data_IF_846287206871
#
_entry.id   IF_846287206871
#
_cell.length_a   1.000
_cell.length_b   1.000
_cell.length_c   1.000
_cell.angle_alpha   90.00
_cell.angle_beta   90.00
_cell.angle_gamma   90.00
#
_symmetry.space_group_name_H-M   'P 1'
#
loop_
_entity.id
_entity.type
_entity.pdbx_description
1 polymer ?
#
# COMPACT_ATOMS: atom_id res chain seq x y z
N UNK A 1 -46.47 43.53 -6.74
CA UNK A 1 -45.20 43.50 -5.54
C UNK A 1 -44.11 43.07 -6.87
N UNK A 2 -42.79 43.44 -6.68
CA UNK A 2 -41.78 43.00 -7.21
C UNK A 2 -41.48 41.86 -6.98
N UNK A 3 -41.33 41.28 -8.02
CA UNK A 3 -40.38 39.68 -8.26
C UNK A 3 -39.41 39.97 -7.42
N UNK A 4 -38.71 39.90 -6.55
CA UNK A 4 -37.32 39.72 -5.94
C UNK A 4 -36.36 38.98 -7.08
N UNK A 5 -35.85 39.49 -8.20
CA UNK A 5 -34.37 39.18 -9.12
C UNK A 5 -33.39 38.44 -7.87
N UNK A 6 -34.14 37.02 -8.00
CA UNK A 6 -32.34 36.55 -7.65
C UNK A 6 -31.58 36.41 -8.41
N UNK A 7 -30.10 37.55 -8.41
CA UNK A 7 -29.15 37.43 -8.99
C UNK A 7 -28.88 35.96 -9.18
N UNK A 8 -28.87 36.12 -10.45
CA UNK A 8 -28.08 34.84 -11.16
C UNK A 8 -26.96 34.40 -11.08
N UNK A 9 -26.28 34.48 -9.73
CA UNK A 9 -24.77 34.70 -9.69
C UNK A 9 -24.29 33.60 -10.27
N UNK A 10 -22.86 33.96 -11.36
CA UNK A 10 -22.03 32.71 -11.98
C UNK A 10 -22.07 31.87 -11.31
N UNK A 11 -21.91 30.39 -11.81
CA UNK A 11 -21.69 29.11 -11.14
C UNK A 11 -20.22 29.66 -9.99
N UNK A 12 -20.78 29.28 -8.64
CA UNK A 12 -19.64 29.45 -7.77
C UNK A 12 -18.98 27.91 -7.90
N UNK A 13 -17.52 27.46 -8.77
CA UNK A 13 -17.21 26.38 -8.51
C UNK A 13 -16.22 26.85 -7.41
N UNK A 14 -15.87 25.38 -6.72
CA UNK A 14 -14.61 25.46 -6.02
C UNK A 14 -13.78 23.95 -5.63
N UNK A 15 -12.53 24.16 -5.25
CA UNK A 15 -11.87 22.78 -5.46
C UNK A 15 -11.98 22.60 -3.91
N UNK A 16 -12.53 21.19 -3.43
CA UNK A 16 -12.16 20.29 -2.11
C UNK A 16 -11.21 19.28 -1.96
N UNK A 17 -10.18 19.82 -0.92
CA UNK A 17 -9.21 18.71 -0.75
C UNK A 17 -9.81 18.23 0.68
N UNK A 18 -9.55 17.01 0.81
CA UNK A 18 -9.99 15.76 2.23
C UNK A 18 -8.82 14.95 2.03
N UNK A 19 -8.90 14.76 4.07
CA UNK A 19 -7.91 13.28 3.86
C UNK A 19 -8.79 13.36 5.29
N UNK A 20 -8.27 12.32 6.17
CA UNK A 20 -8.35 11.48 7.56
C UNK A 20 -7.27 10.30 7.61
N UNK A 21 -7.08 10.32 8.80
CA UNK A 21 -6.26 9.57 9.45
C UNK A 21 -6.78 9.10 10.63
N UNK A 22 -6.00 8.01 11.18
CA UNK A 22 -6.14 6.99 12.48
C UNK A 22 -4.67 6.50 13.39
N UNK A 23 -4.55 6.95 14.21
CA UNK A 23 -3.57 6.65 14.52
C UNK A 23 -3.52 4.80 15.59
N UNK A 24 -3.39 3.98 14.76
CA UNK A 24 -3.68 2.90 15.50
C UNK A 24 -4.35 2.01 14.37
N UNK A 25 -5.58 2.55 13.52
CA UNK A 25 -6.33 1.90 12.63
C UNK A 25 -6.45 0.65 12.73
N UNK A 26 -7.65 0.76 13.94
CA UNK A 26 -8.35 1.46 14.16
C UNK A 26 -7.94 1.94 15.39
N UNK A 27 -8.03 3.26 15.69
CA UNK A 27 -7.06 4.03 16.45
C UNK A 27 -8.28 5.31 16.95
N UNK A 28 -7.51 6.66 17.52
CA UNK A 28 -8.13 7.84 17.56
C UNK A 28 -8.04 8.74 16.16
N UNK A 29 -9.04 8.68 15.68
CA UNK A 29 -8.73 9.02 14.37
C UNK A 29 -9.62 10.91 14.47
N UNK A 30 -9.35 11.78 13.19
CA UNK A 30 -9.53 12.51 12.88
C UNK A 30 -9.52 13.21 11.46
N UNK A 31 -10.14 13.97 10.53
CA UNK A 31 -10.12 14.16 9.51
C UNK A 31 -9.93 15.45 9.33
N UNK A 32 -9.44 16.29 7.72
CA UNK A 32 -9.47 17.71 7.49
C UNK A 32 -9.43 17.92 6.10
N UNK A 33 -10.52 18.90 6.03
CA UNK A 33 -10.76 19.52 4.56
C UNK A 33 -10.50 20.64 4.45
N UNK A 34 -10.07 21.55 3.29
CA UNK A 34 -10.03 22.49 3.04
C UNK A 34 -10.82 22.41 1.20
N UNK A 35 -11.19 23.94 1.24
CA UNK A 35 -11.99 24.52 0.29
C UNK A 35 -11.03 25.69 -0.52
N UNK A 36 -11.20 25.38 -1.57
CA UNK A 36 -10.29 26.40 -2.41
C UNK A 36 -11.12 27.45 -3.18
N UNK A 37 -10.36 28.21 -3.97
CA UNK A 37 -10.85 29.05 -5.15
C UNK A 37 -10.51 28.25 -6.23
N UNK A 38 -11.27 28.12 -7.59
CA UNK A 38 -11.15 27.06 -8.29
C UNK A 38 -9.44 26.90 -8.90
N UNK A 39 -8.78 27.86 -9.02
CA UNK A 39 -7.18 28.40 -9.49
C UNK A 39 -6.33 27.63 -8.59
N UNK A 40 -6.78 27.32 -7.32
CA UNK A 40 -5.86 26.71 -6.34
C UNK A 40 -5.23 27.31 -5.61
N UNK A 41 -5.72 28.63 -5.83
CA UNK A 41 -4.54 29.84 -5.11
C UNK A 41 -5.35 30.35 -3.68
N UNK A 42 -6.43 30.31 -2.93
CA UNK A 42 -6.60 31.00 -2.25
C UNK A 42 -7.68 29.82 -1.15
N UNK A 43 -7.66 30.07 -0.01
CA UNK A 43 -8.30 28.71 0.57
C UNK A 43 -9.80 29.87 1.28
N UNK A 44 -10.85 29.41 0.83
CA UNK A 44 -12.22 29.71 1.33
C UNK A 44 -12.60 29.67 2.52
N UNK A 45 -12.30 28.07 3.09
CA UNK A 45 -13.05 27.70 3.81
C UNK A 45 -11.93 26.21 4.79
N UNK A 46 -12.05 26.09 5.90
CA UNK A 46 -11.51 24.70 6.59
C UNK A 46 -11.95 24.17 7.27
N UNK A 47 -12.38 22.37 7.17
CA UNK A 47 -12.91 21.48 8.45
C UNK A 47 -11.81 20.74 8.95
N UNK A 48 -12.20 20.66 10.24
CA UNK A 48 -11.34 19.36 11.03
C UNK A 48 -11.67 19.25 12.31
N UNK A 49 -11.77 18.12 12.49
CA UNK A 49 -12.58 17.71 13.89
C UNK A 49 -12.01 15.98 14.13
N UNK A 50 -11.69 15.94 15.62
CA UNK A 50 -11.34 14.68 15.75
C UNK A 50 -12.90 13.64 15.76
N UNK A 51 -13.15 12.35 15.47
CA UNK A 51 -14.14 11.53 15.73
C UNK A 51 -14.28 10.11 16.31
N UNK A 52 -13.09 10.39 17.52
CA UNK A 52 -13.10 9.77 18.18
C UNK A 52 -12.37 8.17 17.90
N UNK A 53 -12.40 6.83 18.27
CA UNK A 53 -12.03 5.57 17.68
C UNK A 53 -12.46 5.15 16.23
N UNK A 54 -11.64 5.09 15.21
CA UNK A 54 -11.96 4.91 14.24
C UNK A 54 -11.13 4.31 13.54
N UNK A 55 -11.25 3.84 11.97
CA UNK A 55 -11.00 3.56 10.72
C UNK A 55 -9.84 4.69 10.42
N UNK A 56 -9.06 4.53 9.05
CA UNK A 56 -8.97 5.40 8.53
C UNK A 56 -10.04 5.94 7.28
N UNK A 57 -10.38 4.68 6.49
CA UNK A 57 -11.69 4.99 5.42
C UNK A 57 -12.36 5.73 6.45
N UNK A 58 -13.17 5.47 7.67
CA UNK A 58 -13.92 6.00 8.14
C UNK A 58 -13.44 7.47 8.26
N UNK A 59 -12.82 8.04 8.46
CA UNK A 59 -11.77 8.94 9.02
C UNK A 59 -12.10 9.94 7.74
N UNK A 60 -11.08 9.65 6.78
CA UNK A 60 -11.18 9.83 5.06
C UNK A 60 -12.55 10.19 3.99
N UNK A 61 -13.65 9.56 5.23
CA UNK A 61 -15.34 9.30 4.62
C UNK A 61 -15.87 10.60 5.17
N UNK A 62 -15.37 10.95 6.67
CA UNK A 62 -15.89 11.87 7.23
C UNK A 62 -15.46 12.97 6.66
N UNK A 63 -13.92 13.33 6.28
CA UNK A 63 -12.91 14.54 5.54
C UNK A 63 -14.15 14.94 4.42
N UNK A 64 -14.26 14.05 3.52
CA UNK A 64 -15.11 14.09 2.51
C UNK A 64 -16.41 14.90 2.49
N UNK A 65 -17.25 14.22 3.70
CA UNK A 65 -18.52 14.83 3.66
C UNK A 65 -18.22 15.91 4.61
N UNK A 66 -17.40 16.60 6.06
CA UNK A 66 -17.08 17.70 6.08
C UNK A 66 -16.74 18.70 4.66
N UNK A 67 -16.16 18.40 3.77
CA UNK A 67 -15.36 19.22 2.84
C UNK A 67 -16.69 19.72 2.09
N UNK A 68 -17.31 19.00 1.69
CA UNK A 68 -18.81 18.86 1.08
C UNK A 68 -19.37 20.19 1.70
N UNK A 69 -20.01 19.90 2.92
CA UNK A 69 -20.76 21.04 3.83
C UNK A 69 -20.02 22.13 4.04
N UNK A 70 -19.44 22.27 4.20
CA UNK A 70 -18.02 23.20 3.99
C UNK A 70 -18.12 24.03 2.23
N UNK A 71 -18.43 23.35 1.23
CA UNK A 71 -18.55 24.08 -0.09
C UNK A 71 -19.98 24.34 0.59
N UNK A 72 -20.72 23.52 0.63
CA UNK A 72 -22.78 23.93 0.57
C UNK A 72 -22.76 25.23 1.24
N UNK A 73 -21.86 25.56 2.46
CA UNK A 73 -21.98 26.88 3.29
C UNK A 73 -21.44 27.94 2.74
N UNK A 74 -20.77 28.07 1.54
CA UNK A 74 -19.78 29.00 0.75
C UNK A 74 -20.50 29.20 -0.43
N UNK A 75 -21.96 28.39 -0.64
CA UNK A 75 -22.21 28.62 -1.53
C UNK A 75 -22.20 28.55 -2.94
N UNK A 76 -21.13 26.58 -2.86
CA UNK A 76 -21.18 26.65 -4.26
C UNK A 76 -21.59 25.83 -5.24
N UNK A 77 -21.75 25.74 -6.20
CA UNK A 77 -22.62 24.96 -7.27
C UNK A 77 -22.15 23.80 -8.03
N UNK A 78 -21.44 24.12 -7.86
CA UNK A 78 -20.22 22.67 -8.91
C UNK A 78 -18.66 22.60 -7.45
N UNK A 79 -18.12 21.37 -7.45
CA UNK A 79 -17.59 20.81 -6.04
C UNK A 79 -16.48 20.31 -7.52
N UNK A 80 -15.32 20.09 -7.29
CA UNK A 80 -13.81 19.56 -7.85
C UNK A 80 -13.33 18.79 -6.85
N UNK A 81 -13.74 17.78 -6.24
CA UNK A 81 -12.95 16.76 -4.81
C UNK A 81 -11.52 16.76 -5.63
N UNK A 82 -10.99 16.56 -4.56
CA UNK A 82 -9.26 15.99 -4.70
C UNK A 82 -8.98 14.94 -3.43
N UNK A 83 -8.74 14.11 -3.27
CA UNK A 83 -8.10 12.96 -2.30
C UNK A 83 -7.25 12.08 -2.85
N UNK A 84 -6.54 11.57 -1.54
CA UNK A 84 -5.68 11.18 -1.61
C UNK A 84 -5.67 9.10 -1.47
N UNK A 85 -7.51 9.14 -0.58
CA UNK A 85 -7.83 7.69 -0.82
C UNK A 85 -8.70 7.72 -2.09
N UNK A 86 -7.38 6.51 -2.86
CA UNK A 86 -8.55 6.06 -3.84
C UNK A 86 -9.42 4.87 -3.49
N UNK A 87 -9.44 4.86 -2.48
CA UNK A 87 -10.60 3.67 -2.26
C UNK A 87 -12.32 4.72 -2.12
N UNK A 88 -12.41 5.89 -1.32
CA UNK A 88 -12.90 7.10 -1.36
C UNK A 88 -13.43 7.60 -2.97
N UNK A 89 -12.45 7.77 -3.68
CA UNK A 89 -12.47 8.64 -5.15
C UNK A 89 -13.34 7.87 -5.95
N UNK A 90 -12.76 6.25 -6.19
CA UNK A 90 -13.18 5.56 -6.63
C UNK A 90 -15.21 4.68 -6.45
N UNK A 91 -14.98 4.67 -5.13
CA UNK A 91 -16.59 4.36 -4.21
C UNK A 91 -17.57 5.09 -5.02
N UNK A 92 -16.78 6.66 -4.39
CA UNK A 92 -17.94 8.49 -4.63
C UNK A 92 -18.39 8.32 -6.20
N UNK A 93 -17.36 7.72 -7.51
CA UNK A 93 -17.10 7.91 -8.61
C UNK A 93 -18.49 6.86 -9.22
N UNK A 94 -18.84 6.28 -8.40
CA UNK A 94 -19.89 4.94 -8.91
C UNK A 94 -18.69 3.76 -9.70
N UNK A 95 -17.24 3.56 -9.18
CA UNK A 95 -16.46 2.34 -9.84
C UNK A 95 -16.50 1.53 -9.05
N UNK A 96 -16.24 1.90 -7.96
CA UNK A 96 -16.45 0.76 -6.64
C UNK A 96 -17.26 0.62 -6.22
N UNK A 97 -17.89 -0.68 -5.21
CA UNK A 97 -18.63 -0.78 -4.42
C UNK A 97 -18.33 -0.71 -3.01
N UNK A 98 -19.07 -0.25 -2.51
CA UNK A 98 -19.03 -0.44 -1.00
C UNK A 98 -19.97 -1.42 0.03
N UNK A 99 -18.72 -2.11 0.26
CA UNK A 99 -19.46 -3.57 0.92
C UNK A 99 -19.59 -3.41 2.32
N UNK A 100 -18.50 -2.85 3.36
CA UNK A 100 -18.45 -3.04 4.71
C UNK A 100 -19.62 -2.20 5.23
N UNK A 101 -20.61 -2.55 6.08
CA UNK A 101 -21.55 -1.96 6.68
C UNK A 101 -21.51 -0.35 7.35
N UNK A 102 -20.13 -0.19 8.02
CA UNK A 102 -19.70 1.05 8.50
C UNK A 102 -19.40 1.98 7.21
N UNK A 103 -18.98 1.53 6.12
CA UNK A 103 -19.09 2.21 5.16
C UNK A 103 -20.41 2.81 4.51
N UNK A 104 -21.02 1.84 4.59
CA UNK A 104 -22.28 2.13 3.71
C UNK A 104 -22.90 3.40 4.03
N UNK A 105 -23.31 3.50 5.41
CA UNK A 105 -23.90 4.44 5.96
C UNK A 105 -23.27 5.94 5.59
N UNK A 106 -21.61 6.04 5.56
CA UNK A 106 -20.87 6.91 5.33
C UNK A 106 -20.74 7.58 3.74
N UNK A 107 -20.72 6.55 3.00
CA UNK A 107 -20.91 6.67 1.64
C UNK A 107 -22.37 7.32 1.39
N UNK A 108 -23.37 6.87 1.84
CA UNK A 108 -24.94 6.78 1.71
C UNK A 108 -24.70 8.58 2.21
N UNK A 109 -24.04 9.12 3.62
CA UNK A 109 -24.21 10.55 3.64
C UNK A 109 -23.16 11.17 2.36
N UNK A 110 -22.26 10.87 1.89
CA UNK A 110 -21.53 11.54 1.47
C UNK A 110 -22.12 11.57 -0.10
N UNK A 111 -22.66 10.93 -0.55
CA UNK A 111 -24.03 10.73 -1.60
C UNK A 111 -25.04 11.95 -0.99
N UNK A 112 -25.49 12.05 -0.35
CA UNK A 112 -26.65 13.02 -0.11
C UNK A 112 -25.96 14.31 -0.21
N UNK A 113 -24.83 14.12 0.75
CA UNK A 113 -24.03 15.46 0.50
C UNK A 113 -24.01 16.34 -0.62
N UNK A 114 -23.44 15.37 -1.72
CA UNK A 114 -23.15 15.60 -3.26
C UNK A 114 -24.47 16.22 -3.91
N UNK A 115 -25.62 15.39 -3.47
CA UNK A 115 -26.70 15.97 -4.35
C UNK A 115 -27.25 17.07 -4.23
N UNK A 116 -26.17 18.36 -2.79
CA UNK A 116 -26.40 19.88 -2.94
C UNK A 116 -26.14 20.62 -4.36
N UNK A 117 -25.13 19.56 -4.67
CA UNK A 117 -24.86 20.30 -5.88
C UNK A 117 -24.68 19.97 -7.52
N UNK A 118 -24.93 21.10 -8.36
CA UNK A 118 -25.26 20.78 -9.48
C UNK A 118 -24.35 19.81 -10.30
N UNK A 119 -22.80 19.64 -10.05
CA UNK A 119 -21.62 18.51 -10.43
C UNK A 119 -20.76 18.38 -9.62
N UNK A 120 -20.03 17.17 -9.23
CA UNK A 120 -19.23 16.84 -8.37
C UNK A 120 -18.56 15.71 -8.96
N UNK A 121 -17.65 16.18 -9.58
CA UNK A 121 -16.24 15.61 -9.81
C UNK A 121 -15.39 14.70 -8.76
N UNK A 122 -14.46 13.76 -8.84
CA UNK A 122 -13.49 13.17 -7.88
C UNK A 122 -12.44 12.69 -8.56
N UNK A 123 -11.28 13.37 -8.21
CA UNK A 123 -10.06 12.85 -8.74
C UNK A 123 -9.24 12.03 -7.54
N UNK A 124 -8.75 11.60 -7.88
CA UNK A 124 -7.53 10.67 -6.95
C UNK A 124 -6.06 11.98 -7.28
N UNK A 125 -5.43 12.35 -5.66
CA UNK A 125 -4.53 12.85 -5.68
C UNK A 125 -3.50 12.02 -5.07
N UNK A 126 -1.79 12.48 -5.35
CA UNK A 126 -0.32 11.77 -4.65
C UNK A 126 -0.96 12.40 -3.42
N UNK A 127 -0.49 11.84 -2.21
CA UNK A 127 -0.62 11.83 -0.78
C UNK A 127 0.53 13.72 -0.46
N UNK A 128 1.83 13.70 -1.37
CA UNK A 128 2.30 14.47 -1.65
C UNK A 128 1.89 16.03 -1.83
N UNK A 129 0.32 15.96 -2.67
CA UNK A 129 -0.66 17.16 -2.92
C UNK A 129 -1.84 17.58 -2.95
N UNK A 130 -2.10 16.58 -1.29
CA UNK A 130 -2.66 16.58 -0.55
C UNK A 130 -2.20 17.20 1.58
N UNK A 131 -1.30 17.72 1.39
CA UNK A 131 -0.59 18.24 2.14
C UNK A 131 -1.56 19.05 3.41
N UNK A 132 -1.95 19.90 2.76
CA UNK A 132 -3.00 20.99 3.67
C UNK A 132 -3.71 20.04 4.45
N UNK A 133 -4.81 19.22 4.00
CA UNK A 133 -5.85 18.45 4.21
C UNK A 133 -5.22 17.43 5.34
N UNK A 134 -4.22 16.79 4.92
CA UNK A 134 -3.22 15.62 5.72
C UNK A 134 -2.97 16.92 7.35
N UNK A 135 -1.85 18.17 7.20
CA UNK A 135 -2.15 18.56 8.10
C UNK A 135 -2.79 18.69 9.10
N UNK A 136 -4.21 18.88 8.40
CA UNK A 136 -5.66 19.32 9.15
C UNK A 136 -5.97 18.47 10.01
N UNK A 137 -6.32 16.85 9.48
CA UNK A 137 -6.45 16.03 10.14
C UNK A 137 -5.29 15.49 11.26
N UNK A 138 -3.92 15.47 10.88
CA UNK A 138 -2.99 15.62 11.81
C UNK A 138 -3.34 16.47 12.57
N UNK A 139 -3.26 17.70 13.22
CA UNK A 139 -3.89 18.46 14.36
C UNK A 139 -4.75 18.37 14.65
N UNK A 140 -6.18 17.80 14.42
CA UNK A 140 -7.05 17.39 14.80
C UNK A 140 -6.99 15.89 15.55
N UNK A 141 -6.24 15.06 15.43
CA UNK A 141 -5.85 14.11 16.10
C UNK A 141 -5.04 14.27 17.51
N UNK A 142 -4.01 15.37 17.29
CA UNK A 142 -3.37 15.50 18.59
C UNK A 142 -3.84 16.29 19.26
N UNK A 143 -4.75 17.10 18.76
CA UNK A 143 -5.35 17.91 19.77
C UNK A 143 -6.46 16.90 20.79
N UNK A 144 -6.95 16.33 20.03
CA UNK A 144 -7.90 15.15 21.11
C UNK A 144 -6.92 14.26 21.62
N UNK A 145 -5.71 13.59 21.76
CA UNK A 145 -4.54 13.37 22.49
C UNK A 145 -3.89 13.97 23.40
N UNK A 146 -4.53 15.17 23.63
CA UNK A 146 -3.81 16.14 24.37
C UNK A 146 -2.15 16.06 24.16
N UNK A 147 -1.89 15.72 23.08
CA UNK A 147 -0.47 16.40 22.69
C UNK A 147 -0.44 17.24 21.90
N UNK A 148 0.38 18.22 22.45
CA UNK A 148 1.11 19.44 21.48
C UNK A 148 1.30 19.44 20.05
N UNK A 149 0.73 20.34 19.27
CA UNK A 149 1.33 19.73 17.92
C UNK A 149 2.69 20.37 18.01
N UNK A 150 3.77 18.97 17.28
CA UNK A 150 4.82 19.16 17.82
C UNK A 150 5.48 19.86 16.38
N UNK A 151 5.96 21.22 16.83
CA UNK A 151 6.27 22.41 15.85
C UNK A 151 7.66 21.31 15.01
N UNK A 152 7.42 21.31 13.25
CA UNK A 152 8.25 20.65 12.52
C UNK A 152 9.58 20.88 13.25
N UNK A 153 10.46 19.94 13.57
CA UNK A 153 11.48 19.59 13.84
C UNK A 153 12.57 20.22 12.83
N UNK A 154 13.02 21.14 12.88
CA UNK A 154 14.16 21.58 11.83
C UNK A 154 14.65 20.45 11.10
N UNK A 155 14.61 20.00 10.07
CA UNK A 155 15.57 19.27 9.26
C UNK A 155 16.78 19.78 9.29
N UNK A 156 17.81 20.02 9.57
CA UNK A 156 18.65 20.08 9.30
C UNK A 156 19.24 20.17 7.68
N UNK A 157 19.50 21.57 7.00
CA UNK A 157 19.22 21.51 5.71
C UNK A 157 20.00 20.22 4.75
N UNK A 158 18.95 20.02 4.48
CA UNK A 158 19.31 18.65 2.75
C UNK A 158 19.65 20.18 1.77
N UNK A 159 21.17 20.07 1.76
CA UNK A 159 21.56 20.49 0.51
C UNK A 159 21.14 19.99 -0.54
N UNK A 160 20.20 20.76 -1.31
CA UNK A 160 19.74 20.89 -2.90
C UNK A 160 21.19 20.36 -3.47
N UNK A 161 20.81 18.61 -3.73
CA UNK A 161 21.17 17.80 -4.45
C UNK A 161 20.06 18.47 -5.81
N UNK A 162 20.62 19.36 -6.84
CA UNK A 162 20.37 19.52 -8.24
C UNK A 162 19.77 18.11 -8.56
N UNK A 163 18.55 17.68 -8.88
CA UNK A 163 18.18 16.53 -9.19
C UNK A 163 19.15 15.92 -10.99
N UNK A 164 19.92 15.06 -10.99
CA UNK A 164 20.60 14.32 -11.78
C UNK A 164 19.70 14.07 -12.93
N UNK A 165 19.68 14.87 -13.94
CA UNK A 165 18.72 14.69 -14.75
C UNK A 165 18.99 13.75 -15.92
N UNK A 166 17.96 12.59 -15.31
CA UNK A 166 17.50 11.63 -16.02
C UNK A 166 16.24 12.06 -16.65
N UNK A 167 16.00 11.77 -18.09
CA UNK A 167 14.66 11.60 -19.09
C UNK A 167 14.10 11.20 -18.34
N UNK A 168 12.71 11.65 -18.15
CA UNK A 168 11.75 10.63 -17.63
C UNK A 168 11.38 9.29 -18.67
N UNK A 169 11.58 8.68 -18.22
CA UNK A 169 11.24 7.04 -18.65
C UNK A 169 9.66 7.59 -19.42
N UNK A 170 8.91 6.71 -20.32
CA UNK A 170 7.98 6.21 -20.77
C UNK A 170 6.57 6.62 -19.52
N UNK A 171 6.96 6.76 -18.10
CA UNK A 171 6.42 6.05 -16.99
C UNK A 171 6.61 8.02 -16.27
N UNK A 172 7.01 8.81 -16.94
CA UNK A 172 6.75 10.16 -16.63
C UNK A 172 7.65 10.49 -14.84
N UNK A 173 7.79 8.87 -14.42
CA UNK A 173 8.79 9.17 -12.83
C UNK A 173 9.67 9.93 -12.54
N UNK A 174 10.50 10.68 -12.58
CA UNK A 174 11.32 11.55 -11.53
C UNK A 174 12.53 10.41 -10.70
N UNK A 175 13.49 10.40 -10.82
CA UNK A 175 14.88 9.91 -10.03
C UNK A 175 14.82 8.59 -10.39
N UNK A 176 16.11 8.06 -9.49
CA UNK A 176 16.36 6.33 -9.63
C UNK A 176 15.45 6.03 -8.57
N UNK A 177 14.79 4.60 -9.01
CA UNK A 177 14.08 4.20 -8.16
C UNK A 177 15.17 2.99 -7.27
N UNK A 178 13.71 2.98 -6.14
CA UNK A 178 14.50 1.94 -4.51
C UNK A 178 14.02 0.34 -5.83
N UNK A 179 14.91 -0.10 -6.20
CA UNK A 179 14.93 -1.71 -7.33
C UNK A 179 15.17 -3.10 -6.12
N UNK A 180 13.99 -3.46 -5.70
CA UNK A 180 13.95 -4.67 -5.25
C UNK A 180 14.05 -5.93 -6.00
N UNK A 181 15.26 -6.80 -5.86
CA UNK A 181 15.46 -8.05 -5.82
C UNK A 181 14.63 -8.64 -4.57
N UNK A 182 13.48 -9.68 -5.59
CA UNK A 182 12.43 -10.33 -5.24
C UNK A 182 12.95 -11.99 -5.29
N UNK A 183 13.53 -12.45 -4.34
CA UNK A 183 14.02 -14.17 -4.11
C UNK A 183 13.54 -14.82 -3.41
N UNK A 184 12.66 -15.90 -4.33
CA UNK A 184 12.02 -16.67 -3.37
C UNK A 184 12.94 -17.83 -2.14
N UNK A 185 12.67 -18.27 -1.21
CA UNK A 185 13.47 -19.29 -0.70
C UNK A 185 13.64 -20.36 -1.07
N UNK A 186 15.11 -20.90 -1.28
CA UNK A 186 15.52 -22.50 -1.57
C UNK A 186 14.16 -23.93 -1.28
N UNK A 187 14.45 -24.82 -1.78
CA UNK A 187 13.63 -26.10 -1.45
C UNK A 187 13.79 -26.18 -0.14
N UNK A 188 12.30 -26.42 0.44
CA UNK A 188 12.03 -27.63 1.75
C UNK A 188 11.19 -28.84 1.42
N UNK A 189 11.44 -29.80 2.09
CA UNK A 189 10.45 -30.72 2.03
C UNK A 189 8.91 -30.46 1.96
N UNK A 190 8.40 -29.48 2.61
CA UNK A 190 7.02 -28.91 2.34
C UNK A 190 6.69 -28.59 0.85
N UNK A 191 8.02 -27.92 0.39
CA UNK A 191 8.13 -27.44 -0.97
C UNK A 191 7.95 -29.20 -1.87
N UNK A 192 8.73 -30.16 -1.71
CA UNK A 192 8.36 -31.06 -2.64
C UNK A 192 7.07 -31.67 -2.73
N UNK A 193 6.14 -31.93 -1.35
CA UNK A 193 5.30 -32.48 -0.90
C UNK A 193 4.31 -31.57 -1.63
N UNK A 194 4.46 -30.40 -2.01
CA UNK A 194 3.55 -29.26 -2.45
C UNK A 194 2.48 -28.88 -1.15
N UNK A 195 2.90 -29.01 0.08
CA UNK A 195 2.04 -28.72 0.96
C UNK A 195 1.70 -27.09 1.42
N UNK A 196 0.89 -26.95 1.97
CA UNK A 196 0.74 -25.43 2.47
C UNK A 196 2.42 -25.20 3.35
N UNK A 197 3.16 -24.37 3.33
CA UNK A 197 4.10 -23.96 4.40
C UNK A 197 4.17 -22.40 4.22
N UNK A 198 3.64 -22.24 5.97
CA UNK A 198 3.48 -20.81 6.23
C UNK A 198 4.30 -20.30 7.39
N UNK A 199 3.82 -20.46 8.95
CA UNK A 199 4.63 -20.03 9.59
C UNK A 199 5.38 -21.42 10.37
N UNK A 200 4.85 -22.82 9.84
CA UNK A 200 6.35 -23.60 9.94
C UNK A 200 7.46 -23.24 9.08
N UNK A 201 8.50 -24.32 10.28
CA UNK A 201 9.99 -23.73 9.75
C UNK A 201 10.51 -25.04 9.73
N UNK A 202 10.03 -25.33 8.34
CA UNK A 202 11.03 -26.08 7.99
C UNK A 202 12.97 -25.83 7.13
N UNK A 203 13.32 -26.69 7.72
CA UNK A 203 14.95 -26.49 7.01
C UNK A 203 15.02 -26.54 5.13
N UNK A 204 16.03 -25.82 4.91
CA UNK A 204 16.11 -25.88 3.33
C UNK A 204 17.02 -27.81 3.30
N UNK A 205 15.77 -28.12 2.00
CA UNK A 205 16.92 -29.49 1.60
C UNK A 205 18.52 -29.48 1.02
N UNK A 206 19.17 -30.42 1.25
CA UNK A 206 20.80 -30.39 -0.12
C UNK A 206 19.86 -29.53 -1.20
N UNK A 207 19.39 -29.99 -2.14
CA UNK A 207 18.68 -29.18 -3.17
C UNK A 207 18.22 -27.89 -2.84
N UNK A 208 18.16 -27.62 -1.75
CA UNK A 208 17.51 -25.84 -1.34
C UNK A 208 18.86 -24.92 -0.91
N UNK A 209 20.09 -25.94 -0.54
CA UNK A 209 21.37 -24.85 0.00
C UNK A 209 21.55 -24.65 -1.66
N UNK A 210 21.83 -25.68 -2.34
CA UNK A 210 22.43 -25.46 -3.63
C UNK A 210 21.85 -24.28 -4.47
N UNK A 211 20.53 -24.60 -4.46
CA UNK A 211 19.61 -23.60 -5.08
C UNK A 211 19.61 -22.14 -4.94
N UNK A 212 20.40 -21.76 -3.75
CA UNK A 212 20.49 -20.60 -2.24
C UNK A 212 21.82 -20.46 -3.06
N UNK A 213 23.36 -21.40 -3.13
CA UNK A 213 23.87 -21.20 -2.99
C UNK A 213 24.31 -20.58 -4.89
N UNK A 214 23.45 -21.06 -5.46
CA UNK A 214 23.53 -20.75 -7.13
C UNK A 214 22.87 -19.79 -6.97
N UNK A 215 21.87 -19.01 -6.80
CA UNK A 215 21.15 -17.88 -6.64
C UNK A 215 22.24 -16.28 -6.23
N UNK A 216 22.72 -16.67 -5.04
CA UNK A 216 24.05 -15.85 -4.82
C UNK A 216 25.11 -15.93 -5.51
N UNK A 217 25.67 -16.83 -6.33
CA UNK A 217 26.53 -16.87 -7.28
C UNK A 217 26.12 -15.75 -7.92
N UNK A 218 25.17 -15.87 -8.76
CA UNK A 218 24.17 -15.21 -10.12
C UNK A 218 24.29 -13.73 -9.79
N UNK A 219 23.68 -13.51 -8.30
CA UNK A 219 23.48 -12.28 -7.73
C UNK A 219 25.25 -11.53 -7.70
N UNK A 220 26.09 -11.83 -7.20
CA UNK A 220 27.16 -11.61 -7.09
C UNK A 220 28.09 -11.21 -8.35
N UNK A 221 27.71 -11.68 -9.18
CA UNK A 221 28.28 -11.24 -10.67
C UNK A 221 27.45 -10.26 -11.25
N UNK A 222 26.15 -9.94 -10.73
CA UNK A 222 25.63 -8.95 -11.66
C UNK A 222 26.12 -7.69 -10.83
N UNK A 223 25.92 -7.63 -9.24
CA UNK A 223 26.62 -6.62 -8.32
C UNK A 223 25.75 -5.86 -7.86
N UNK A 224 26.21 -4.67 -7.44
CA UNK A 224 25.11 -3.75 -7.07
C UNK A 224 24.35 -3.30 -6.55
N UNK A 225 23.90 -4.31 -5.30
CA UNK A 225 23.49 -4.44 -4.74
C UNK A 225 23.69 -4.04 -2.92
N UNK A 226 22.89 -3.24 -2.61
CA UNK A 226 23.58 -2.56 -1.29
C UNK A 226 23.39 -3.53 0.18
N UNK A 227 22.22 -4.30 -0.12
CA UNK A 227 22.06 -4.83 0.87
C UNK A 227 20.95 -6.12 0.90
N UNK A 228 21.07 -6.89 1.96
CA UNK A 228 20.08 -7.87 1.74
C UNK A 228 18.92 -7.79 2.65
N UNK A 229 17.73 -8.20 2.75
CA UNK A 229 16.64 -7.79 3.82
C UNK A 229 16.02 -9.34 3.79
N UNK A 230 15.93 -10.23 4.87
CA UNK A 230 15.04 -11.46 4.89
C UNK A 230 14.20 -11.50 5.91
N UNK A 231 13.24 -12.92 5.13
CA UNK A 231 12.08 -12.84 6.53
C UNK A 231 13.15 -13.79 7.56
N UNK A 232 11.80 -13.81 8.66
CA UNK A 232 12.93 -14.09 9.84
C UNK A 232 12.45 -15.79 9.81
N UNK A 233 12.08 -16.67 8.75
CA UNK A 233 12.20 -17.80 8.94
C UNK A 233 13.16 -18.57 8.32
N UNK A 234 13.84 -19.44 8.87
CA UNK A 234 15.15 -20.54 8.36
C UNK A 234 15.17 -20.43 7.18
N UNK A 235 14.43 -20.93 6.70
CA UNK A 235 14.82 -21.39 4.74
C UNK A 235 14.83 -19.68 4.55
N UNK A 236 14.13 -19.28 4.93
CA UNK A 236 14.82 -17.35 3.55
C UNK A 236 16.16 -17.19 4.81
N UNK A 237 16.36 -17.06 6.19
CA UNK A 237 17.37 -16.49 5.93
C UNK A 237 19.01 -17.48 5.72
N UNK A 238 18.53 -18.32 5.54
CA UNK A 238 19.86 -19.40 5.52
C UNK A 238 20.03 -18.82 3.48
N UNK A 239 18.93 -19.00 2.76
CA UNK A 239 18.91 -18.12 1.39
C UNK A 239 19.80 -17.26 1.16
N UNK A 240 19.61 -16.13 2.18
CA UNK A 240 19.81 -14.74 2.35
C UNK A 240 21.13 -14.89 2.97
N UNK A 241 21.69 -15.51 3.66
CA UNK A 241 23.15 -15.53 4.39
C UNK A 241 23.96 -15.94 3.38
N UNK A 242 23.28 -16.65 2.35
CA UNK A 242 24.30 -17.15 1.38
C UNK A 242 24.64 -15.64 0.09
N UNK A 243 23.85 -15.03 -0.19
CA UNK A 243 23.67 -14.16 -0.92
C UNK A 243 24.41 -13.12 -0.56
N UNK A 244 24.20 -12.85 1.01
CA UNK A 244 24.94 -11.72 1.79
C UNK A 244 26.43 -12.06 1.97
N UNK A 245 26.87 -13.00 2.07
CA UNK A 245 28.03 -13.53 1.90
C UNK A 245 28.96 -13.34 1.23
N UNK A 246 27.78 -13.77 -0.15
CA UNK A 246 28.43 -13.48 -1.29
C UNK A 246 29.05 -12.43 -2.63
N UNK A 247 27.86 -11.46 -1.76
CA UNK A 247 27.60 -10.08 -2.15
C UNK A 247 28.83 -9.47 -1.11
N UNK A 248 29.19 -9.53 0.24
CA UNK A 248 29.43 -8.65 1.03
C UNK A 248 29.14 -7.61 1.63
N UNK A 249 27.75 -7.68 1.83
CA UNK A 249 26.91 -6.73 1.80
C UNK A 249 25.80 -7.43 3.21
N UNK A 250 25.17 -6.08 4.06
CA UNK A 250 24.66 -6.08 5.60
C UNK A 250 22.78 -7.37 5.23
N UNK A 251 23.14 -7.88 6.05
CA UNK A 251 21.90 -8.89 5.87
C UNK A 251 21.17 -8.09 7.27
N UNK A 252 19.53 -8.04 7.28
CA UNK A 252 18.73 -7.38 8.28
C UNK A 252 17.83 -8.73 7.74
N UNK A 253 16.64 -8.50 9.40
CA UNK A 253 15.28 -9.27 9.44
C UNK A 253 14.57 -8.41 9.34
N UNK A 254 13.23 -8.57 8.23
CA UNK A 254 12.14 -7.76 8.50
C UNK A 254 10.75 -8.74 8.55
N UNK A 255 10.27 -8.69 10.02
CA UNK A 255 9.43 -9.34 10.25
C UNK A 255 8.11 -9.15 9.32
N UNK A 256 7.47 -8.59 8.85
CA UNK A 256 6.55 -8.39 7.79
C UNK A 256 6.93 -9.07 6.11
N UNK A 257 8.12 -9.00 6.26
CA UNK A 257 8.28 -10.38 5.27
C UNK A 257 8.38 -11.91 5.41
N UNK A 258 7.59 -12.42 6.63
CA UNK A 258 7.44 -13.50 6.92
C UNK A 258 6.06 -13.90 5.99
N UNK A 259 5.97 -15.71 5.74
CA UNK A 259 4.84 -15.81 4.73
C UNK A 259 3.76 -15.81 4.99
N UNK A 260 2.54 -15.98 4.88
CA UNK A 260 1.06 -16.04 5.03
C UNK A 260 1.04 -17.39 5.79
N UNK A 261 0.55 -17.23 7.11
CA UNK A 261 -0.13 -18.01 8.12
C UNK A 261 -1.22 -18.97 7.74
N UNK A 262 -1.40 -20.25 7.41
CA UNK A 262 -2.11 -20.81 6.69
C UNK A 262 -3.19 -21.69 7.95
N UNK A 263 -2.58 -21.45 9.17
CA UNK A 263 -3.17 -21.97 10.68
C UNK A 263 -3.34 -23.31 10.14
N UNK A 264 -4.64 -24.12 10.57
CA UNK A 264 -4.94 -25.53 10.55
C UNK A 264 -4.78 -26.34 8.85
N UNK A 265 -4.31 -25.53 8.18
CA UNK A 265 -4.08 -25.77 6.72
C UNK A 265 -2.25 -26.19 6.75
N UNK A 266 -1.73 -25.67 7.98
CA UNK A 266 -0.53 -25.66 7.85
C UNK A 266 -0.34 -27.52 7.33
N UNK A 267 1.26 -27.50 6.74
CA UNK A 267 1.72 -29.19 6.14
C UNK A 267 0.67 -29.58 5.34
N UNK A 268 -0.65 -29.63 5.11
CA UNK A 268 -1.69 -30.16 4.25
C UNK A 268 -1.39 -29.46 2.49
N UNK A 269 -1.68 -30.98 2.17
CA UNK A 269 -1.52 -30.57 0.72
C UNK A 269 -3.01 -29.81 0.31
N UNK A 270 -2.74 -28.77 -1.01
CA UNK A 270 -4.16 -28.49 -1.16
C UNK A 270 -5.74 -29.32 -1.55
N UNK A 271 -5.36 -30.81 -2.10
CA UNK A 271 -6.37 -31.29 -1.74
C UNK A 271 -7.24 -31.64 -0.42
N UNK A 272 -6.00 -32.12 0.31
CA UNK A 272 -6.27 -32.10 2.02
C UNK A 272 -6.95 -30.98 2.38
N UNK A 273 -6.67 -29.38 2.13
CA UNK A 273 -7.25 -28.74 2.69
C UNK A 273 -8.82 -28.22 1.91
N UNK A 274 -8.63 -28.67 0.63
CA UNK A 274 -10.22 -28.73 -0.32
C UNK A 274 -11.22 -30.08 0.53
N UNK A 275 -10.64 -30.99 1.05
CA UNK A 275 -11.34 -31.87 1.40
C UNK A 275 -11.85 -31.62 3.03
N UNK A 276 -10.91 -31.18 3.66
CA UNK A 276 -11.11 -31.01 5.09
C UNK A 276 -12.18 -29.86 5.09
N UNK A 277 -11.84 -28.53 4.82
CA UNK A 277 -12.90 -27.09 4.29
C UNK A 277 -13.52 -26.91 3.77
N UNK A 278 -14.23 -27.69 2.62
CA UNK A 278 -14.77 -27.78 1.37
C UNK A 278 -15.13 -26.33 0.76
N UNK A 279 -16.29 -25.48 1.30
CA UNK A 279 -16.74 -24.48 1.39
C UNK A 279 -15.85 -23.18 1.16
N UNK A 280 -15.00 -23.41 3.06
CA UNK A 280 -14.18 -22.43 3.09
C UNK A 280 -12.67 -22.24 2.10
N UNK A 281 -12.36 -23.59 1.76
CA UNK A 281 -11.75 -23.16 0.74
C UNK A 281 -11.98 -22.61 -0.34
N UNK A 282 -12.51 -22.65 -1.17
CA UNK A 282 -13.31 -22.13 -1.86
C UNK A 282 -13.31 -20.94 -1.79
N UNK A 283 -13.86 -20.41 -0.94
CA UNK A 283 -13.84 -18.62 -0.77
C UNK A 283 -12.70 -18.03 -0.60
N UNK A 284 -11.86 -18.71 -0.27
CA UNK A 284 -10.44 -18.24 0.27
C UNK A 284 -9.46 -18.15 -1.31
N UNK A 285 -9.99 -19.26 -2.10
CA UNK A 285 -9.74 -19.24 -3.70
C UNK A 285 -9.86 -18.37 -4.24
N UNK A 286 -11.33 -17.65 -3.96
CA UNK A 286 -11.75 -16.43 -4.45
C UNK A 286 -11.64 -14.86 -4.08
N UNK A 287 -11.95 -14.94 -2.56
CA UNK A 287 -11.71 -13.64 -1.73
C UNK A 287 -10.14 -13.49 -0.86
N UNK A 288 -9.44 -12.74 -1.05
CA UNK A 288 -8.26 -12.29 -0.35
C UNK A 288 -8.83 -11.94 1.26
N UNK A 289 -10.04 -11.68 1.77
CA UNK A 289 -10.26 -11.68 2.80
C UNK A 289 -10.30 -12.14 3.35
N UNK A 290 -10.74 -13.31 3.24
CA UNK A 290 -11.01 -14.78 3.66
C UNK A 290 -9.67 -15.58 4.49
N UNK A 291 -10.17 -15.92 5.18
CA UNK A 291 -8.62 -16.41 6.07
C UNK A 291 -8.82 -18.31 6.28
N UNK A 292 -7.50 -18.36 6.24
CA UNK A 292 -7.63 -20.12 6.53
C UNK A 292 -7.96 -20.51 8.07
N UNK A 293 -8.29 -21.88 8.26
CA UNK A 293 -8.75 -21.86 9.43
C UNK A 293 -7.50 -21.22 10.85
N UNK A 294 -7.60 -20.22 11.63
CA UNK A 294 -6.59 -20.04 12.48
C UNK A 294 -5.54 -19.15 11.99
N UNK A 295 -5.61 -18.97 10.74
CA UNK A 295 -4.59 -18.21 10.03
C UNK A 295 -4.65 -17.27 9.94
N UNK A 296 -4.34 -16.23 8.51
CA UNK A 296 -4.31 -14.99 8.40
C UNK A 296 -4.68 -14.94 6.84
N UNK A 297 -5.60 -13.38 6.71
CA UNK A 297 -6.04 -13.30 5.52
C UNK A 297 -4.68 -12.84 4.28
N UNK A 298 -4.64 -13.24 2.95
CA UNK A 298 -3.76 -12.14 2.16
C UNK A 298 -3.99 -10.57 1.85
N UNK A 299 -4.94 -10.09 2.56
CA UNK A 299 -5.33 -8.78 3.26
C UNK A 299 -4.19 -8.45 4.09
N UNK A 300 -4.43 -9.38 5.29
CA UNK A 300 -3.38 -8.70 6.36
C UNK A 300 -2.02 -8.83 5.48
N UNK A 301 -1.45 -9.86 5.24
CA UNK A 301 0.08 -9.92 4.21
C UNK A 301 0.17 -8.83 3.57
N UNK A 302 -0.70 -8.28 3.09
CA UNK A 302 -0.96 -7.24 1.91
C UNK A 302 -0.45 -5.64 2.73
N UNK A 303 -0.93 -5.76 4.12
CA UNK A 303 -0.94 -4.23 4.81
C UNK A 303 0.62 -4.11 5.64
N UNK A 304 1.32 -5.82 6.10
CA UNK A 304 2.33 -5.84 6.55
C UNK A 304 3.54 -5.68 5.29
N UNK A 305 3.30 -6.80 4.25
CA UNK A 305 4.23 -5.83 3.29
C UNK A 305 4.36 -5.10 2.54
N UNK A 306 3.11 -4.20 2.89
CA UNK A 306 3.42 -2.48 2.35
C UNK A 306 4.42 -1.77 3.31
N UNK A 307 3.95 -2.22 4.65
CA UNK A 307 4.97 -1.40 5.51
C UNK A 307 6.39 -1.86 5.35
N UNK A 308 6.76 -3.02 5.12
CA UNK A 308 8.23 -3.69 4.61
C UNK A 308 8.72 -3.08 3.39
N UNK A 309 7.91 -2.80 2.28
CA UNK A 309 8.29 -1.82 1.19
C UNK A 309 8.59 -0.48 1.37
N UNK A 310 7.62 0.17 2.61
CA UNK A 310 7.71 1.36 2.50
C UNK A 310 9.26 1.75 3.33
N UNK A 311 9.13 0.45 4.52
CA UNK A 311 10.75 0.58 5.27
C UNK A 311 11.70 0.62 4.00
N UNK A 312 11.93 -0.15 3.34
CA UNK A 312 12.90 -0.33 2.54
C UNK A 312 12.90 1.16 1.65
N UNK A 313 12.12 1.47 0.90
CA UNK A 313 12.31 2.59 0.32
C UNK A 313 12.63 3.49 0.86
N UNK A 314 12.12 3.89 1.97
CA UNK A 314 12.83 5.31 2.98
C UNK A 314 14.67 5.25 3.32
N UNK A 315 15.09 3.68 3.35
CA UNK A 315 15.80 3.36 4.12
C UNK A 315 17.36 3.23 2.76
N UNK A 316 16.58 2.90 1.67
CA UNK A 316 17.43 2.45 0.24
C UNK A 316 16.74 3.15 -0.57
N UNK A 317 16.34 4.43 -0.24
CA UNK A 317 15.86 5.17 -1.96
C UNK A 317 16.93 5.60 -2.96
N UNK A 318 16.49 4.84 -4.26
CA UNK A 318 17.38 4.87 -5.41
C UNK A 318 18.55 3.74 -5.60
N UNK A 319 18.87 2.97 -4.37
CA UNK A 319 19.73 2.13 -4.26
C UNK A 319 19.06 0.55 -4.77
N UNK A 320 19.36 -0.52 -5.44
CA UNK A 320 19.25 -2.04 -4.86
C UNK A 320 19.35 -2.49 -4.10
N UNK A 321 18.21 -3.39 -3.52
CA UNK A 321 18.13 -4.12 -2.61
C UNK A 321 18.25 -5.77 -2.78
N UNK A 322 17.99 -6.83 -2.25
CA UNK A 322 17.82 -8.09 -2.26
C UNK A 322 17.12 -8.29 -1.25
N UNK A 323 15.53 -8.71 -1.71
CA UNK A 323 14.60 -8.80 -0.45
C UNK A 323 13.92 -10.62 -0.81
N UNK A 324 14.95 -11.27 0.28
CA UNK A 324 14.36 -12.89 0.59
C UNK A 324 13.26 -12.92 1.27
N UNK A 325 12.13 -13.71 0.56
CA UNK A 325 10.89 -14.16 1.20
C UNK A 325 9.97 -15.43 0.39
N UNK A 326 8.97 -15.55 0.92
CA UNK A 326 8.20 -16.35 -0.15
C UNK A 326 7.35 -15.72 -0.94
N UNK A 327 6.17 -17.19 -0.89
CA UNK A 327 5.59 -17.16 -2.47
C UNK A 327 4.24 -15.65 -1.77
N UNK A 328 3.49 -15.92 -1.00
CA UNK A 328 2.61 -14.76 -0.84
C UNK A 328 3.07 -13.11 -0.64
N UNK A 329 3.90 -13.31 0.23
CA UNK A 329 4.98 -11.84 0.67
C UNK A 329 5.52 -11.04 -0.96
N UNK A 330 6.06 -12.28 -1.73
CA UNK A 330 6.80 -11.52 -2.97
C UNK A 330 5.47 -10.99 -4.03
N UNK A 331 4.31 -12.26 -4.40
CA UNK A 331 3.70 -11.57 -5.34
C UNK A 331 2.94 -10.34 -4.86
N UNK A 332 2.83 -10.20 -3.08
CA UNK A 332 1.73 -8.72 -2.51
C UNK A 332 3.33 -7.79 -3.20
N UNK A 333 4.33 -7.65 -3.15
CA UNK A 333 5.60 -6.55 -4.01
C UNK A 333 5.34 -6.56 -5.49
N UNK A 334 4.59 -7.51 -6.17
CA UNK A 334 4.70 -7.49 -7.52
C UNK A 334 3.08 -6.83 -7.08
N UNK A 335 2.38 -7.33 -6.83
CA UNK A 335 0.71 -6.97 -6.82
C UNK A 335 1.06 -5.09 -6.73
N UNK A 336 1.72 -4.66 -5.81
CA UNK A 336 1.79 -3.20 -5.49
C UNK A 336 2.67 -2.57 -6.14
N UNK A 337 3.43 -3.09 -7.15
CA UNK A 337 4.34 -2.66 -8.19
C UNK A 337 3.77 -2.51 -9.77
N UNK A 338 2.54 -3.54 -9.95
CA UNK A 338 1.55 -3.39 -11.00
C UNK A 338 0.38 -2.66 -10.57
N UNK A 339 -0.24 -2.01 -9.29
CA UNK A 339 -0.98 -1.66 -9.38
C UNK A 339 -2.44 -2.90 -9.57
N UNK A 340 -1.93 -3.77 -9.66
CA UNK A 340 -3.45 -4.78 -9.58
C UNK A 340 -3.77 -5.27 -8.51
N UNK A 341 -5.23 -5.24 -9.12
CA UNK A 341 -6.30 -5.95 -8.42
C UNK A 341 -6.08 -7.33 -7.31
N UNK A 342 -6.39 -7.86 -5.90
CA UNK A 342 -6.12 -9.19 -5.72
C UNK A 342 -5.55 -10.57 -6.36
N UNK A 343 -7.00 -10.19 -7.42
CA UNK A 343 -6.57 -11.71 -8.29
C UNK A 343 -5.14 -12.08 -8.75
N UNK A 344 -4.80 -11.29 -8.86
CA UNK A 344 -2.89 -11.16 -9.41
C UNK A 344 -2.18 -12.12 -9.01
N UNK A 345 -2.95 -12.11 -7.37
CA UNK A 345 -2.12 -13.76 -6.05
C UNK A 345 -2.05 -14.90 -7.14
N UNK A 346 -3.25 -15.02 -7.42
CA UNK A 346 -4.01 -16.20 -8.12
C UNK A 346 -3.04 -17.15 -9.74
N UNK A 347 -2.59 -15.68 -9.85
CA UNK A 347 -2.37 -15.58 -11.52
C UNK A 347 -0.33 -15.63 -11.97
N UNK A 348 0.15 -15.40 -10.46
CA UNK A 348 1.59 -15.10 -10.78
C UNK A 348 2.09 -16.41 -10.03
N UNK A 349 2.95 -17.06 -11.07
CA UNK A 349 3.87 -18.20 -10.26
C UNK A 349 4.65 -17.78 -10.21
N UNK A 350 5.59 -18.48 -9.26
CA UNK A 350 7.02 -18.40 -8.50
C UNK A 350 7.71 -19.28 -8.00
N UNK A 351 8.63 -19.95 -9.07
CA UNK A 351 9.82 -21.04 -8.76
C UNK A 351 10.07 -20.92 -7.03
N UNK A 352 10.76 -22.26 -6.55
CA UNK A 352 11.69 -22.37 -5.65
C UNK A 352 12.92 -21.34 -6.27
N UNK A 353 13.60 -20.38 -5.10
CA UNK A 353 14.62 -20.00 -5.64
C UNK A 353 14.92 -18.64 -6.97
N UNK A 354 13.49 -18.64 -7.56
CA UNK A 354 13.18 -17.85 -8.89
C UNK A 354 13.44 -16.32 -7.59
N UNK A 355 14.44 -15.46 -8.97
CA UNK A 355 14.24 -14.10 -8.74
C UNK A 355 13.32 -12.97 -9.60
N UNK A 356 12.56 -12.21 -9.00
CA UNK A 356 11.64 -11.11 -9.58
C UNK A 356 12.40 -10.00 -9.36
N UNK A 357 11.48 -9.03 -10.35
CA UNK A 357 12.54 -7.39 -9.67
C UNK A 357 11.09 -6.62 -9.96
N UNK A 358 10.91 -5.62 -8.92
CA UNK A 358 10.20 -4.42 -8.87
C UNK A 358 10.97 -3.08 -8.50
N UNK A 359 10.64 -2.30 -9.14
CA UNK A 359 10.77 -0.78 -9.03
C UNK A 359 10.19 0.11 -8.49
N UNK A 360 10.11 0.91 -7.37
CA UNK A 360 9.70 1.84 -6.74
C UNK A 360 9.79 2.62 -7.03
N UNK A 361 9.67 4.13 -7.12
CA UNK A 361 9.51 5.63 -7.44
C UNK A 361 9.03 6.16 -6.04
N UNK A 362 10.63 7.45 -5.91
CA UNK A 362 10.01 8.00 -4.78
C UNK A 362 8.68 8.93 -4.64
N UNK A 363 8.30 8.85 -5.79
CA UNK A 363 7.42 10.21 -6.46
C UNK A 363 5.70 9.13 -6.81
N UNK A 364 5.97 8.12 -6.15
CA UNK A 364 5.17 7.12 -6.66
C UNK A 364 4.63 5.99 -7.77
N UNK A 365 5.42 6.32 -8.75
CA UNK A 365 5.27 5.18 -9.86
C UNK A 365 6.27 4.22 -9.29
N UNK A 366 5.58 2.80 -9.70
CA UNK A 366 5.71 1.27 -10.12
C UNK A 366 6.61 0.63 -11.19
N UNK A 367 7.38 -0.24 -11.40
CA UNK A 367 6.93 -0.83 -12.67
C UNK A 367 8.37 -2.54 -12.10
N UNK A 368 7.27 -3.68 -12.75
CA UNK A 368 7.37 -5.07 -12.51
C UNK A 368 8.69 -4.85 -13.97
N UNK A 369 9.98 -5.60 -13.38
CA UNK A 369 10.80 -5.59 -14.34
C UNK A 369 11.05 -6.91 -14.78
N UNK A 370 10.76 -8.22 -13.93
CA UNK A 370 11.25 -9.52 -14.11
C UNK A 370 10.12 -10.07 -13.08
N UNK A 371 9.77 -11.12 -13.74
CA UNK A 371 9.17 -12.51 -12.86
C UNK A 371 9.84 -13.80 -13.28
N UNK A 372 9.61 -14.74 -12.20
CA UNK A 372 10.26 -15.91 -12.37
C UNK A 372 11.39 -16.48 -12.80
N UNK A 373 12.48 -15.06 -12.61
CA UNK A 373 13.77 -15.67 -13.16
C UNK A 373 14.59 -16.95 -12.71
N UNK A 374 14.34 -18.16 -13.53
CA UNK A 374 15.14 -19.66 -12.73
C UNK A 374 16.78 -19.94 -13.54
N UNK A 375 16.98 -19.40 -14.70
CA UNK A 375 17.86 -19.69 -15.59
C UNK A 375 19.50 -19.75 -15.07
N UNK A 376 19.33 -19.29 -14.10
CA UNK A 376 20.55 -19.46 -12.56
C UNK A 376 20.53 -20.52 -12.23
N UNK A 377 19.89 -21.56 -12.09
CA UNK A 377 19.61 -22.67 -11.44
C UNK A 377 19.79 -23.89 -12.14
N UNK A 378 19.87 -24.04 -13.57
CA UNK A 378 20.51 -25.13 -14.34
C UNK A 378 22.00 -24.79 -15.07
#
# INVERSE_FOLDING_TARGET
MPRVQRDSGAPVKVLVEADGGSRGNPGLAGYGAVVFSPDHQTVLGEACDAIGHATNNVAEYRGLIAGLAEAARLGATEVSVSMDSKLVVEQMSGRWKVKHPDLITLYQQAVTAAMQFESVDYTWIPRERNKHADRLANEAMDRASGIEPKKPKEIAEIKETKPADTAPGWTGARGKPTRMLLLRHGQTELSVQRRYSGRGNPELTELGREQAARAARYLASRGGIAAVISSPLSRAKETAAAAAGALGVPLTVDDDLIETDFGKWEGLTFSEASERDPELHRQWLSDTSITPPEGESFDTVHHRVRRARNRIIAEYGGATVLVVSHVTPIKTLLRLALDAGPSVLYRLHLDLASLSIAEFYSDGPASVRLVNETSYLT
#
